data_IF_933311442677
#
_entry.id   IF_933311442677
#
_cell.length_a   1.000
_cell.length_b   1.000
_cell.length_c   1.000
_cell.angle_alpha   90.00
_cell.angle_beta   90.00
_cell.angle_gamma   90.00
#
_symmetry.space_group_name_H-M   'P 1'
#
loop_
_entity.id
_entity.type
_entity.pdbx_description
1 polymer ?
#
# COMPACT_ATOMS: atom_id res chain seq x y z
N UNK A 1 -15.01 4.93 -23.69
CA UNK A 1 -14.27 5.83 -23.02
C UNK A 1 -13.07 5.36 -22.79
N UNK A 2 -11.77 5.33 -23.25
CA UNK A 2 -10.54 5.45 -22.26
C UNK A 2 -10.27 5.68 -21.37
N UNK A 3 -10.19 4.65 -19.99
CA UNK A 3 -9.36 5.64 -18.91
C UNK A 3 -8.16 5.44 -19.42
N UNK A 4 -7.68 6.65 -18.25
CA UNK A 4 -6.07 6.65 -18.59
C UNK A 4 -5.38 5.97 -17.42
N UNK A 5 -4.28 5.26 -16.67
CA UNK A 5 -3.73 4.98 -16.16
C UNK A 5 -4.07 5.93 -14.59
N UNK A 6 -3.81 6.90 -14.88
CA UNK A 6 -4.06 7.83 -13.70
C UNK A 6 -5.58 7.73 -12.57
N UNK A 7 -6.78 7.77 -13.91
CA UNK A 7 -8.38 7.53 -13.38
C UNK A 7 -8.26 6.32 -13.28
N UNK A 8 -7.81 5.32 -13.47
CA UNK A 8 -7.96 3.86 -13.09
C UNK A 8 -7.16 3.83 -12.00
N UNK A 9 -6.10 4.08 -11.25
CA UNK A 9 -5.57 3.82 -10.00
C UNK A 9 -6.70 4.68 -9.29
N UNK A 10 -6.99 6.20 -9.37
CA UNK A 10 -8.46 6.65 -8.70
C UNK A 10 -9.16 6.13 -8.73
N UNK A 11 -9.87 5.02 -9.03
CA UNK A 11 -10.91 4.48 -8.98
C UNK A 11 -10.62 3.09 -8.24
N UNK A 12 -9.34 2.89 -8.04
CA UNK A 12 -8.96 1.87 -7.16
C UNK A 12 -8.72 2.21 -5.56
N UNK A 13 -8.02 3.32 -6.00
CA UNK A 13 -7.84 3.73 -4.45
C UNK A 13 -9.18 4.36 -3.49
N UNK A 14 -9.92 4.77 -4.33
CA UNK A 14 -11.52 5.23 -3.46
C UNK A 14 -12.16 3.91 -3.07
N UNK A 15 -11.99 2.84 -3.84
CA UNK A 15 -12.24 1.37 -3.56
C UNK A 15 -12.31 1.03 -2.31
N UNK A 16 -10.69 0.49 -2.32
CA UNK A 16 -10.14 0.21 -0.83
C UNK A 16 -10.00 1.37 -0.19
N UNK A 17 -10.29 2.26 -0.09
CA UNK A 17 -10.57 3.39 0.83
C UNK A 17 -12.38 3.48 1.75
N UNK A 18 -13.31 2.63 0.36
CA UNK A 18 -14.64 2.24 1.20
C UNK A 18 -14.37 0.84 2.24
N UNK A 19 -13.50 -0.03 1.77
CA UNK A 19 -13.16 -1.21 2.95
C UNK A 19 -11.65 -0.46 4.23
N UNK A 20 -12.13 0.62 4.03
CA UNK A 20 -11.13 1.02 5.45
C UNK A 20 -9.09 0.94 4.64
N UNK A 21 -8.94 0.73 3.53
CA UNK A 21 -7.48 0.43 2.84
C UNK A 21 -7.07 2.18 2.66
N UNK A 22 -6.60 2.30 3.75
CA UNK A 22 -6.16 3.77 3.14
C UNK A 22 -4.93 3.98 2.39
N UNK A 23 -5.22 4.74 1.29
CA UNK A 23 -4.04 5.00 0.47
C UNK A 23 -2.79 5.85 0.97
N UNK A 24 -1.72 5.59 0.95
CA UNK A 24 -0.33 6.01 1.49
C UNK A 24 0.54 6.13 -0.09
N UNK A 25 1.32 7.36 -0.51
CA UNK A 25 1.97 7.40 -1.45
C UNK A 25 3.31 7.13 -0.99
N UNK A 26 4.39 6.10 -1.72
CA UNK A 26 5.71 5.58 -1.15
C UNK A 26 6.13 7.05 -1.03
N UNK A 27 6.13 7.61 -1.81
CA UNK A 27 7.44 9.13 -1.68
C UNK A 27 7.40 9.45 -0.30
N UNK A 28 6.03 9.52 -0.16
CA UNK A 28 5.54 10.79 1.40
C UNK A 28 6.32 9.99 2.68
N UNK A 29 6.15 8.46 2.51
CA UNK A 29 6.85 7.62 3.61
C UNK A 29 8.12 7.96 3.61
N UNK A 30 8.56 8.49 5.33
CA UNK A 30 9.66 8.76 5.59
C UNK A 30 10.38 7.26 5.96
N UNK A 31 11.01 6.59 5.38
CA UNK A 31 12.10 5.88 5.53
C UNK A 31 13.30 5.30 5.00
N UNK A 32 14.32 4.79 5.85
CA UNK A 32 15.55 4.52 5.08
C UNK A 32 15.63 3.74 3.96
N UNK A 33 16.20 3.80 2.85
CA UNK A 33 16.21 2.63 1.18
C UNK A 33 16.51 1.59 2.22
N UNK A 34 17.08 1.18 3.25
CA UNK A 34 17.70 -0.68 3.03
C UNK A 34 16.49 -0.82 3.86
N UNK A 35 15.36 -0.24 4.70
CA UNK A 35 14.11 -0.66 5.49
C UNK A 35 13.56 -1.65 4.60
N UNK A 36 12.65 -2.22 5.08
CA UNK A 36 11.95 -3.05 4.70
C UNK A 36 10.46 -2.94 5.18
N UNK A 37 9.64 -2.87 4.62
CA UNK A 37 8.23 -2.24 4.97
C UNK A 37 6.87 -3.76 6.57
N UNK A 38 7.21 -5.21 5.07
CA UNK A 38 6.41 -5.74 5.35
C UNK A 38 7.40 -6.27 6.34
N UNK A 39 8.55 -6.41 7.17
CA UNK A 39 9.12 -6.79 7.94
C UNK A 39 9.09 -6.82 9.19
N UNK A 40 8.36 -6.20 9.69
CA UNK A 40 7.77 -6.74 11.14
C UNK A 40 6.27 -8.09 10.81
N UNK A 41 5.61 -7.69 9.66
CA UNK A 41 4.51 -8.91 9.71
C UNK A 41 5.23 -10.37 8.74
N UNK A 42 6.28 -10.03 8.48
CA UNK A 42 6.74 -11.41 8.03
C UNK A 42 7.46 -12.13 9.05
N UNK A 43 7.95 -11.43 10.05
CA UNK A 43 8.66 -12.22 11.65
C UNK A 43 7.51 -12.44 12.07
N UNK A 44 6.22 -11.62 12.31
CA UNK A 44 5.03 -12.06 13.26
C UNK A 44 4.71 -13.34 12.51
N UNK A 45 4.73 -13.41 11.29
CA UNK A 45 3.84 -14.74 10.44
C UNK A 45 5.02 -15.74 10.70
N UNK A 46 6.09 -15.55 10.90
CA UNK A 46 7.32 -16.91 10.59
C UNK A 46 7.65 -17.44 11.98
N UNK A 47 7.13 -16.14 13.17
CA UNK A 47 7.16 -16.91 14.48
C UNK A 47 6.23 -17.42 15.66
N UNK A 48 4.90 -17.26 14.44
CA UNK A 48 3.41 -17.17 15.17
C UNK A 48 3.28 -18.79 15.23
N UNK A 49 4.02 -19.75 14.72
CA UNK A 49 4.16 -21.55 14.12
C UNK A 49 4.99 -22.41 15.39
#
# INVERSE_FOLDING_TARGET
MKFTEAQLEKAFIDLLGQEGITHQHGGDISRADDEVLIKADIKSYLLGR
#
